data_IF_794275221167
#
_entry.id   IF_794275221167
#
_cell.length_a   1.000
_cell.length_b   1.000
_cell.length_c   1.000
_cell.angle_alpha   90.00
_cell.angle_beta   90.00
_cell.angle_gamma   90.00
#
_symmetry.space_group_name_H-M   'P 1'
#
loop_
_entity.id
_entity.type
_entity.pdbx_description
1 polymer ?
#
# COMPACT_ATOMS: atom_id res chain seq x y z
N UNK A 1 -14.12 -28.11 19.67
CA UNK A 1 -13.43 -26.33 19.88
C UNK A 1 -14.56 -24.96 19.33
N UNK A 2 -15.22 -24.66 20.44
CA UNK A 2 -15.47 -23.88 20.95
C UNK A 2 -15.40 -22.62 19.96
N UNK A 3 -16.25 -22.17 18.69
CA UNK A 3 -16.42 -21.28 18.02
C UNK A 3 -15.82 -19.75 18.25
N UNK A 4 -14.21 -19.48 18.29
CA UNK A 4 -14.00 -17.97 18.00
C UNK A 4 -14.81 -17.20 17.54
N UNK A 5 -15.31 -15.75 18.46
CA UNK A 5 -15.82 -15.19 17.61
C UNK A 5 -15.30 -14.45 16.46
N UNK A 6 -15.94 -14.27 15.04
CA UNK A 6 -15.30 -14.29 14.01
C UNK A 6 -14.47 -12.78 14.01
N UNK A 7 -15.01 -11.67 14.76
CA UNK A 7 -14.54 -10.96 15.15
C UNK A 7 -13.26 -10.77 15.72
N UNK A 8 -13.36 -11.56 17.04
CA UNK A 8 -11.69 -12.00 17.53
C UNK A 8 -10.58 -12.32 16.35
N UNK A 9 -11.18 -13.69 15.32
CA UNK A 9 -9.73 -14.03 14.80
C UNK A 9 -9.90 -12.94 13.46
N UNK A 10 -10.82 -11.83 13.24
CA UNK A 10 -10.30 -10.81 12.32
C UNK A 10 -9.40 -9.96 12.69
N UNK A 11 -9.26 -9.70 14.33
CA UNK A 11 -8.58 -8.66 14.78
C UNK A 11 -7.28 -9.64 15.18
N UNK A 12 -7.15 -10.15 15.43
CA UNK A 12 -5.91 -11.14 15.78
C UNK A 12 -5.19 -11.48 14.76
N UNK A 13 -5.74 -12.33 13.57
CA UNK A 13 -5.56 -11.69 12.87
C UNK A 13 -4.44 -10.39 11.46
N UNK A 14 -5.69 -9.70 11.65
CA UNK A 14 -4.90 -8.24 11.25
C UNK A 14 -3.74 -8.34 11.88
N UNK A 15 -3.58 -8.38 13.14
CA UNK A 15 -2.45 -7.95 14.65
C UNK A 15 -1.34 -8.65 13.78
N UNK A 16 -1.55 -9.68 13.56
CA UNK A 16 -0.16 -10.92 13.43
C UNK A 16 0.14 -10.42 11.89
N UNK A 17 -0.65 -10.68 10.82
CA UNK A 17 -0.29 -9.76 9.69
C UNK A 17 0.48 -8.34 9.89
N UNK A 18 0.33 -7.47 10.51
CA UNK A 18 0.34 -6.04 10.51
C UNK A 18 2.15 -6.43 11.72
N UNK A 19 1.89 -7.06 12.52
CA UNK A 19 3.48 -7.55 13.00
C UNK A 19 4.12 -7.84 12.06
N UNK A 20 4.22 -8.81 11.17
CA UNK A 20 5.21 -9.35 10.50
C UNK A 20 5.33 -8.20 9.24
N UNK A 21 4.27 -7.82 9.05
CA UNK A 21 4.63 -6.55 8.10
C UNK A 21 6.05 -5.84 8.19
N UNK A 22 5.21 -4.99 9.42
CA UNK A 22 5.94 -3.77 10.47
C UNK A 22 7.68 -4.11 10.45
N UNK A 23 8.03 -5.70 11.39
CA UNK A 23 8.85 -6.43 11.38
C UNK A 23 10.16 -6.50 9.85
N UNK A 24 9.28 -7.03 8.69
CA UNK A 24 10.03 -7.59 7.92
C UNK A 24 9.90 -6.18 7.08
N UNK A 25 9.59 -4.98 6.38
CA UNK A 25 9.53 -3.63 5.88
C UNK A 25 10.46 -3.01 7.00
N UNK A 26 10.66 -3.31 8.69
CA UNK A 26 11.80 -2.32 8.99
C UNK A 26 12.94 -3.28 8.58
N UNK A 27 13.15 -4.64 8.69
CA UNK A 27 14.39 -4.96 8.95
C UNK A 27 15.07 -5.34 7.28
N UNK A 28 14.38 -5.09 6.36
CA UNK A 28 14.48 -4.82 4.74
C UNK A 28 14.55 -3.44 4.17
N UNK A 29 13.83 -2.30 4.85
CA UNK A 29 13.62 -1.48 4.06
C UNK A 29 12.46 -1.30 3.14
N UNK A 30 11.86 -1.85 3.20
CA UNK A 30 10.88 -2.02 2.03
C UNK A 30 9.66 -0.99 1.32
N UNK A 31 10.27 -0.50 -0.27
CA UNK A 31 9.94 0.74 -0.08
C UNK A 31 10.06 1.05 -1.08
N UNK A 32 8.65 1.19 -2.17
CA UNK A 32 8.37 1.41 -3.52
C UNK A 32 9.13 3.08 -3.89
N UNK A 33 9.37 3.92 -3.37
CA UNK A 33 9.88 4.92 -3.74
C UNK A 33 11.43 4.69 -3.82
N UNK A 34 11.92 3.97 -2.94
CA UNK A 34 13.78 3.46 -3.30
C UNK A 34 13.48 2.96 -4.57
N UNK A 35 12.69 1.89 -4.44
CA UNK A 35 12.46 0.84 -5.84
C UNK A 35 12.42 1.53 -7.24
N UNK A 36 11.21 2.60 -7.23
CA UNK A 36 11.80 3.96 -8.30
C UNK A 36 13.03 4.70 -8.62
N UNK A 37 13.44 4.75 -7.55
CA UNK A 37 14.61 5.82 -8.10
C UNK A 37 15.84 5.05 -8.25
N UNK A 38 15.85 3.99 -7.48
CA UNK A 38 16.70 2.14 -7.94
C UNK A 38 16.88 1.96 -9.58
N UNK A 39 15.83 1.96 -9.91
CA UNK A 39 15.65 2.03 -11.22
C UNK A 39 15.73 3.02 -12.22
N UNK A 40 15.43 4.21 -11.48
CA UNK A 40 15.90 6.09 -12.63
C UNK A 40 17.23 6.01 -12.28
N UNK A 41 18.25 5.57 -11.53
CA UNK A 41 18.84 5.86 -11.23
C UNK A 41 20.32 5.10 -11.80
N UNK A 42 19.80 3.95 -12.24
CA UNK A 42 20.49 2.66 -12.75
C UNK A 42 21.38 2.15 -11.16
N UNK A 43 20.72 1.96 -10.42
CA UNK A 43 21.73 1.95 -8.97
C UNK A 43 21.51 0.43 -8.55
N UNK A 44 22.78 0.28 -7.46
CA UNK A 44 22.14 -1.45 -6.91
C UNK A 44 20.67 -1.31 -6.32
N UNK A 45 19.65 -2.75 -6.69
CA UNK A 45 18.18 -2.64 -7.05
C UNK A 45 18.09 -3.32 -5.66
N UNK A 46 18.48 -2.96 -4.44
CA UNK A 46 17.80 -4.40 -3.66
C UNK A 46 16.19 -3.91 -3.27
N UNK A 47 15.51 -2.66 -3.53
CA UNK A 47 14.20 -2.50 -3.71
C UNK A 47 13.29 -2.83 -4.73
N UNK A 48 14.13 -2.55 -6.06
CA UNK A 48 13.45 -3.14 -6.97
C UNK A 48 13.54 -4.47 -6.90
N UNK A 49 14.14 -5.41 -6.84
CA UNK A 49 14.56 -6.74 -6.52
C UNK A 49 13.14 -7.17 -5.75
N UNK A 50 12.88 -6.36 -4.78
CA UNK A 50 11.85 -6.94 -3.66
C UNK A 50 10.46 -6.73 -4.44
N UNK A 51 10.17 -5.83 -4.80
CA UNK A 51 8.87 -5.18 -6.07
C UNK A 51 9.12 -6.09 -6.80
N UNK A 52 9.57 -6.56 -7.37
CA UNK A 52 9.66 -7.52 -8.72
C UNK A 52 9.18 -8.69 -8.48
N UNK A 53 9.48 -9.56 -7.09
CA UNK A 53 9.23 -10.58 -6.52
C UNK A 53 7.39 -10.30 -5.38
N UNK A 54 7.89 -9.41 -4.58
CA UNK A 54 6.45 -8.88 -3.98
C UNK A 54 4.76 -8.97 -5.10
N UNK A 55 4.93 -8.27 -6.04
CA UNK A 55 3.77 -7.83 -6.94
C UNK A 55 2.76 -8.94 -7.59
N UNK A 56 4.04 -9.45 -8.43
CA UNK A 56 3.87 -10.89 -9.15
C UNK A 56 3.18 -12.03 -8.33
N UNK A 57 3.93 -12.24 -7.01
CA UNK A 57 3.43 -13.15 -5.94
C UNK A 57 2.15 -12.67 -5.24
N UNK A 58 2.11 -11.61 -4.91
CA UNK A 58 0.81 -11.40 -4.27
C UNK A 58 -0.22 -11.46 -5.55
N UNK A 59 -0.07 -11.32 -6.94
CA UNK A 59 -1.01 -11.82 -7.93
C UNK A 59 -1.18 -13.19 -7.69
N UNK A 60 -0.25 -13.93 -7.85
CA UNK A 60 -0.71 -15.46 -8.29
C UNK A 60 -1.19 -15.85 -7.32
N UNK A 61 -0.54 -15.99 -5.85
CA UNK A 61 -1.04 -16.21 -4.76
C UNK A 61 -2.68 -15.66 -4.52
N UNK A 62 -2.65 -14.65 -4.60
CA UNK A 62 -4.65 -14.21 -4.57
C UNK A 62 -5.40 -14.59 -5.51
N UNK A 63 -5.14 -14.90 -7.08
CA UNK A 63 -5.74 -15.22 -7.95
C UNK A 63 -5.85 -16.86 -7.53
N UNK A 64 -4.64 -17.55 -7.40
CA UNK A 64 -5.01 -19.03 -6.76
C UNK A 64 -5.67 -19.26 -5.99
N UNK A 65 -5.80 -18.55 -4.65
CA UNK A 65 -7.01 -18.84 -3.96
C UNK A 65 -8.48 -18.33 -4.23
N UNK A 66 -8.33 -17.60 -4.73
CA UNK A 66 -9.82 -16.57 -5.80
C UNK A 66 -10.44 -17.69 -6.58
N UNK A 67 -9.51 -18.41 -7.43
CA UNK A 67 -9.99 -19.46 -8.39
C UNK A 67 -10.11 -20.89 -7.95
N UNK A 68 -9.87 -21.18 -6.17
CA UNK A 68 -10.38 -22.73 -5.80
C UNK A 68 -11.92 -21.98 -4.84
N UNK A 69 -12.07 -20.86 -4.77
CA UNK A 69 -13.13 -20.31 -4.29
C UNK A 69 -12.46 -20.19 -2.41
N UNK A 70 -11.46 -19.88 -2.32
CA UNK A 70 -11.14 -19.96 -1.45
C UNK A 70 -11.32 -18.60 -0.32
N UNK A 71 -11.23 -17.61 -0.96
CA UNK A 71 -11.26 -15.91 -0.72
C UNK A 71 -12.50 -15.67 -1.61
N UNK A 72 -13.42 -15.03 -1.40
CA UNK A 72 -14.84 -14.00 -2.37
C UNK A 72 -14.04 -12.43 -2.50
N UNK A 73 -13.53 -12.65 -3.67
CA UNK A 73 -12.86 -11.09 -4.05
C UNK A 73 -14.34 -9.99 -4.46
N UNK A 74 -15.81 -10.39 -4.68
CA UNK A 74 -17.01 -9.69 -4.42
C UNK A 74 -16.77 -8.73 -3.93
N UNK A 75 -17.30 -7.68 -3.96
CA UNK A 75 -17.81 -6.15 -3.15
C UNK A 75 -16.35 -5.71 -2.64
N UNK A 76 -15.26 -5.90 -3.31
CA UNK A 76 -13.96 -5.73 -2.76
C UNK A 76 -14.08 -4.03 -3.13
N UNK A 77 -13.19 -2.87 -3.06
CA UNK A 77 -13.32 -1.79 -3.19
C UNK A 77 -12.23 -1.52 -4.89
N UNK A 78 -11.83 -2.22 -4.83
CA UNK A 78 -10.88 -2.59 -5.99
C UNK A 78 -11.81 -2.83 -7.21
N UNK A 79 -12.61 -3.72 -7.30
CA UNK A 79 -13.80 -4.60 -8.63
C UNK A 79 -14.81 -3.61 -8.67
N UNK A 80 -15.07 -2.42 -8.46
CA UNK A 80 -16.18 -1.80 -8.68
C UNK A 80 -16.70 -1.62 -9.79
N UNK A 81 -17.86 -1.17 -10.28
CA UNK A 81 -18.38 -1.45 -11.79
C UNK A 81 -18.13 0.16 -12.68
N UNK A 82 -17.09 0.69 -11.98
CA UNK A 82 -17.14 2.35 -12.26
C UNK A 82 -15.41 2.31 -12.15
N UNK A 83 -14.57 3.04 -13.09
CA UNK A 83 -13.74 3.12 -13.34
C UNK A 83 -12.88 4.67 -13.22
N UNK A 84 -13.10 5.37 -12.07
CA UNK A 84 -12.81 6.85 -12.33
C UNK A 84 -11.57 7.12 -12.10
N UNK A 85 -11.26 7.09 -13.79
CA UNK A 85 -10.08 7.24 -14.23
C UNK A 85 -9.12 8.69 -14.15
N UNK A 86 -9.91 9.44 -13.94
CA UNK A 86 -9.31 10.56 -13.48
C UNK A 86 -8.81 10.58 -12.28
N UNK A 87 -10.03 10.74 -11.16
CA UNK A 87 -9.32 10.29 -10.09
C UNK A 87 -8.24 9.08 -9.70
N UNK A 88 -7.98 8.41 -10.03
CA UNK A 88 -6.77 7.46 -9.83
C UNK A 88 -5.84 8.30 -10.47
N UNK A 89 -5.74 8.87 -11.49
CA UNK A 89 -4.12 9.43 -12.35
C UNK A 89 -4.00 10.69 -11.37
N UNK A 90 -4.73 11.39 -11.41
CA UNK A 90 -4.27 12.91 -10.42
C UNK A 90 -4.08 12.29 -8.73
N UNK A 91 -4.90 11.16 -8.37
CA UNK A 91 -4.69 10.69 -6.77
C UNK A 91 -2.96 10.42 -6.58
N UNK A 92 -3.29 9.03 -7.74
CA UNK A 92 -1.33 8.61 -7.97
C UNK A 92 -0.61 9.51 -8.30
N UNK A 93 -0.71 10.65 -9.31
CA UNK A 93 0.77 11.37 -9.32
C UNK A 93 1.10 12.14 -7.97
N UNK A 94 -0.35 12.50 -7.44
CA UNK A 94 -0.30 13.35 -5.80
C UNK A 94 0.26 12.55 -5.27
N UNK A 95 -0.13 11.38 -4.72
CA UNK A 95 0.56 10.70 -3.79
C UNK A 95 1.95 10.12 -4.25
N UNK A 96 2.15 10.05 -5.41
CA UNK A 96 3.81 9.28 -5.71
C UNK A 96 4.71 10.62 -5.77
N UNK A 97 4.10 11.94 -6.17
CA UNK A 97 4.94 13.24 -5.73
C UNK A 97 5.30 13.27 -4.04
N UNK A 98 4.16 13.36 -3.53
CA UNK A 98 4.24 13.58 -2.10
C UNK A 98 5.34 12.55 -1.00
N UNK A 99 5.26 11.35 -1.61
CA UNK A 99 6.13 9.74 -0.69
C UNK A 99 7.76 10.61 -1.30
N UNK A 100 8.06 11.39 -2.59
CA UNK A 100 9.22 11.39 -2.89
C UNK A 100 9.83 12.40 -2.17
N UNK A 101 8.91 13.85 -1.40
CA UNK A 101 8.78 14.48 -1.06
C UNK A 101 9.53 14.60 0.62
N UNK A 102 8.50 13.95 1.10
CA UNK A 102 8.48 13.17 2.50
C UNK A 102 9.67 12.21 2.90
N UNK A 103 10.15 11.90 1.49
CA UNK A 103 10.94 10.65 1.48
C UNK A 103 10.69 9.15 2.05
N UNK A 104 9.07 8.87 2.15
CA UNK A 104 9.02 7.18 2.10
C UNK A 104 7.09 7.66 1.84
N UNK A 105 6.41 6.50 1.58
CA UNK A 105 5.08 6.15 1.70
C UNK A 105 4.33 6.22 2.61
N UNK A 106 3.10 5.88 2.84
CA UNK A 106 2.22 5.98 4.34
C UNK A 106 2.77 4.57 5.20
N UNK A 107 2.97 2.97 4.48
CA UNK A 107 3.37 2.75 5.27
C UNK A 107 5.16 2.13 5.86
N UNK A 108 5.63 3.12 4.57
CA UNK A 108 7.13 3.48 5.44
C UNK A 108 7.22 4.14 6.40
N UNK A 109 6.55 5.67 6.85
CA UNK A 109 6.29 6.39 7.48
C UNK A 109 6.03 5.75 8.82
N UNK A 110 4.90 5.08 8.84
CA UNK A 110 4.65 4.40 9.96
C UNK A 110 5.69 3.27 10.82
N UNK A 111 6.47 2.54 9.94
CA UNK A 111 7.59 1.63 10.08
C UNK A 111 8.78 3.06 10.83
N UNK A 112 8.75 3.37 10.43
CA UNK A 112 9.78 4.58 10.95
C UNK A 112 9.48 5.35 11.98
N UNK A 113 7.84 5.58 12.23
CA UNK A 113 7.92 6.52 13.13
C UNK A 113 7.83 5.25 14.47
N UNK A 114 7.87 4.18 14.64
CA UNK A 114 7.84 3.30 15.16
C UNK A 114 9.61 3.21 16.22
N UNK A 115 10.15 3.68 15.39
CA UNK A 115 11.43 3.78 15.81
C UNK A 115 12.41 4.70 16.26
N UNK A 116 11.23 5.79 16.92
CA UNK A 116 11.85 7.10 17.16
C UNK A 116 11.90 8.09 16.32
N UNK A 117 11.29 8.14 15.12
CA UNK A 117 11.45 8.67 13.90
C UNK A 117 10.38 9.83 13.96
N UNK A 118 10.34 11.08 14.86
CA UNK A 118 9.22 12.35 14.81
C UNK A 118 8.85 12.76 14.02
N UNK A 119 9.80 12.92 12.83
CA UNK A 119 8.79 13.06 11.47
C UNK A 119 8.11 12.61 10.63
N UNK A 120 8.28 11.04 10.52
CA UNK A 120 7.48 10.32 10.07
C UNK A 120 6.37 10.12 10.82
N UNK A 121 6.16 10.42 12.27
CA UNK A 121 4.87 10.86 12.92
C UNK A 121 4.06 11.85 12.77
N UNK A 122 4.76 13.12 12.15
CA UNK A 122 4.50 14.05 11.55
C UNK A 122 3.55 13.86 10.35
N UNK A 123 4.26 12.82 9.46
CA UNK A 123 3.82 12.91 8.18
C UNK A 123 3.06 11.99 8.39
N UNK A 124 2.67 10.54 9.28
CA UNK A 124 1.42 9.98 9.52
C UNK A 124 0.03 10.54 9.93
N UNK A 125 0.19 11.50 11.03
CA UNK A 125 -1.01 12.24 11.44
C UNK A 125 -1.68 13.27 10.10
N UNK A 126 -0.76 13.87 9.74
CA UNK A 126 -0.75 14.80 8.08
C UNK A 126 -1.52 13.61 7.12
N UNK A 127 -1.04 12.68 7.11
CA UNK A 127 -1.75 11.95 6.05
C UNK A 127 -3.37 11.64 6.57
N UNK A 128 -3.22 10.66 7.67
CA UNK A 128 -4.50 10.40 8.28
C UNK A 128 -5.28 11.61 8.26
N UNK A 129 -5.29 12.75 9.03
CA UNK A 129 -6.29 13.06 9.02
C UNK A 129 -6.74 14.17 7.48
N UNK A 130 -6.02 14.11 6.32
CA UNK A 130 -5.82 14.20 5.40
C UNK A 130 -6.77 13.20 4.84
N UNK A 131 -6.79 11.87 4.73
CA UNK A 131 -7.32 11.06 4.20
C UNK A 131 -8.39 10.80 4.90
N UNK A 132 -8.66 11.29 6.12
CA UNK A 132 -10.39 11.15 6.88
C UNK A 132 -10.86 12.50 6.29
N UNK A 133 -10.34 13.52 6.31
CA UNK A 133 -11.10 15.01 5.39
C UNK A 133 -11.60 14.77 4.00
N UNK A 134 -10.75 14.00 3.52
CA UNK A 134 -11.29 13.07 2.17
C UNK A 134 -11.93 12.10 1.88
N UNK A 135 -12.30 11.40 3.00
CA UNK A 135 -13.30 10.66 3.15
C UNK A 135 -14.55 10.77 3.51
N UNK A 136 -14.58 11.50 4.46
CA UNK A 136 -15.62 11.74 5.54
C UNK A 136 -16.03 13.23 5.58
N UNK A 137 -15.00 14.10 5.21
CA UNK A 137 -14.88 15.68 5.89
C UNK A 137 -14.96 16.70 4.32
N UNK A 138 -14.48 18.16 4.42
CA UNK A 138 -14.53 18.87 3.77
C UNK A 138 -13.77 18.75 2.50
N UNK A 139 -12.79 17.74 2.55
CA UNK A 139 -12.05 17.29 1.05
C UNK A 139 -13.08 16.17 0.63
N UNK A 140 -13.92 15.76 0.87
CA UNK A 140 -15.33 14.91 -0.08
C UNK A 140 -15.74 15.52 -1.17
N UNK A 141 -15.80 17.29 -1.03
CA UNK A 141 -16.62 18.05 -1.83
C UNK A 141 -15.41 17.49 -3.29
N UNK A 142 -14.23 18.68 -3.13
CA UNK A 142 -13.67 18.53 -4.13
C UNK A 142 -12.95 16.86 -4.57
N UNK A 143 -12.79 15.68 -3.95
CA UNK A 143 -12.55 14.68 -4.19
C UNK A 143 -14.21 14.09 -5.46
N UNK A 144 -15.73 14.33 -4.73
CA UNK A 144 -16.66 13.86 -5.63
C UNK A 144 -16.43 14.44 -6.85
N UNK A 145 -16.22 15.94 -6.81
CA UNK A 145 -15.94 17.02 -7.97
C UNK A 145 -14.69 16.11 -9.29
N UNK A 146 -13.98 15.32 -8.71
CA UNK A 146 -13.03 15.17 -10.00
C UNK A 146 -13.41 13.64 -10.22
N UNK A 147 -14.18 12.84 -9.00
CA UNK A 147 -14.47 11.53 -9.27
C UNK A 147 -15.66 11.56 -10.63
N UNK A 148 -16.80 12.75 -10.13
CA UNK A 148 -17.97 12.91 -11.23
C UNK A 148 -17.53 13.43 -12.44
N UNK A 149 -16.29 13.97 -12.90
CA UNK A 149 -15.71 14.62 -13.81
C UNK A 149 -14.64 13.63 -15.16
N UNK A 150 -14.43 12.52 -14.67
CA UNK A 150 -13.81 11.49 -15.09
C UNK A 150 -13.85 10.25 -14.73
N UNK A 151 -15.43 9.57 -14.98
CA UNK A 151 -15.35 8.35 -14.73
C UNK A 151 -16.37 7.66 -15.53
N UNK A 152 -15.23 6.11 -16.05
CA UNK A 152 -16.07 5.53 -17.21
C UNK A 152 -16.74 4.19 -15.93
N UNK A 153 -18.42 4.60 -16.36
CA UNK A 153 -18.88 3.35 -16.51
C UNK A 153 -18.91 2.07 -17.15
N UNK A 154 -18.65 0.75 -16.54
CA UNK A 154 -18.37 -0.30 -17.03
C UNK A 154 -19.91 -1.64 -17.01
N UNK A 155 -21.01 -0.73 -16.69
CA UNK A 155 -22.10 -1.42 -16.75
C UNK A 155 -22.21 -1.97 -15.34
N UNK A 156 -22.47 -3.44 -15.87
CA UNK A 156 -22.59 -4.92 -14.85
C UNK A 156 -21.09 -5.79 -14.55
N UNK A 157 -20.62 -4.96 -15.57
CA UNK A 157 -19.21 -5.57 -15.26
C UNK A 157 -18.19 -5.14 -14.34
N UNK A 158 -17.30 -6.11 -13.52
CA UNK A 158 -16.47 -5.24 -12.36
C UNK A 158 -14.86 -5.49 -13.52
N UNK A 159 -14.65 -4.44 -12.82
CA UNK A 159 -13.34 -3.36 -13.75
C UNK A 159 -12.21 -4.68 -13.61
N UNK A 160 -12.01 -5.79 -13.57
CA UNK A 160 -11.84 -6.76 -13.36
C UNK A 160 -10.45 -7.30 -14.66
N UNK A 161 -9.29 -7.10 -15.54
CA UNK A 161 -8.63 -7.30 -16.26
C UNK A 161 -9.13 -8.45 -17.21
N UNK A 162 -9.15 -10.20 -16.54
CA UNK A 162 -9.40 -11.01 -16.71
C UNK A 162 -10.76 -11.27 -17.29
N UNK A 163 -11.87 -10.33 -16.52
CA UNK A 163 -13.14 -10.32 -17.10
C UNK A 163 -13.27 -9.91 -18.50
N UNK A 164 -13.13 -8.77 -18.73
CA UNK A 164 -12.63 -7.42 -19.83
C UNK A 164 -11.90 -8.39 -20.80
N UNK A 165 -11.09 -9.13 -20.33
CA UNK A 165 -10.19 -9.94 -21.84
C UNK A 165 -11.11 -10.94 -22.30
N UNK A 166 -11.38 -11.80 -21.67
CA UNK A 166 -12.44 -13.34 -21.52
C UNK A 166 -13.70 -13.57 -21.16
N UNK A 167 -14.43 -12.13 -20.59
CA UNK A 167 -15.80 -12.21 -20.88
C UNK A 167 -15.75 -13.49 -18.95
N UNK A 168 -17.44 -13.52 -18.89
CA UNK A 168 -17.13 -14.06 -17.21
C UNK A 168 -17.01 -15.69 -16.89
N UNK A 169 -17.12 -16.51 -18.08
CA UNK A 169 -16.85 -17.82 -18.42
C UNK A 169 -15.10 -18.10 -18.35
N UNK A 170 -14.32 -17.03 -19.08
CA UNK A 170 -12.97 -17.53 -19.02
C UNK A 170 -11.96 -16.63 -18.22
N UNK A 171 -12.83 -15.36 -17.33
CA UNK A 171 -11.62 -14.81 -16.22
C UNK A 171 -11.06 -15.58 -15.24
N UNK A 172 -11.59 -16.98 -14.87
CA UNK A 172 -10.16 -17.43 -14.16
C UNK A 172 -9.16 -18.01 -14.17
N UNK A 173 -9.24 -18.67 -15.22
CA UNK A 173 -8.00 -19.51 -16.55
C UNK A 173 -7.49 -18.10 -16.93
N UNK A 174 -7.74 -16.94 -17.63
CA UNK A 174 -7.21 -15.56 -17.72
C UNK A 174 -6.25 -14.99 -16.82
N UNK A 175 -7.22 -14.91 -15.54
CA UNK A 175 -6.73 -14.31 -14.39
C UNK A 175 -5.30 -15.46 -13.83
N UNK A 176 -5.31 -16.62 -13.92
CA UNK A 176 -3.98 -17.45 -13.67
C UNK A 176 -3.14 -17.11 -14.32
N UNK A 177 -3.65 -17.28 -16.16
CA UNK A 177 -2.19 -17.18 -17.00
C UNK A 177 -1.76 -15.52 -16.96
N UNK A 178 -2.15 -14.42 -16.41
CA UNK A 178 -1.37 -13.23 -16.46
C UNK A 178 -0.70 -13.58 -15.30
N UNK A 179 -1.10 -13.80 -13.90
CA UNK A 179 -0.83 -13.96 -12.83
C UNK A 179 0.45 -14.56 -12.93
N UNK A 180 0.72 -16.01 -13.56
CA UNK A 180 1.52 -16.87 -14.08
C UNK A 180 2.80 -16.02 -15.09
N UNK A 181 1.95 -15.54 -16.04
CA UNK A 181 3.02 -14.50 -16.82
C UNK A 181 4.08 -13.40 -16.04
N UNK A 182 3.14 -12.17 -14.73
CA UNK A 182 3.60 -11.97 -14.08
C UNK A 182 4.59 -12.65 -13.12
N UNK A 183 4.12 -13.59 -13.11
CA UNK A 183 5.76 -14.55 -12.01
C UNK A 183 6.93 -14.88 -12.76
N UNK A 184 6.26 -15.08 -13.15
CA UNK A 184 7.56 -15.88 -14.45
C UNK A 184 8.61 -14.27 -14.84
N UNK A 185 7.95 -13.12 -15.01
CA UNK A 185 8.57 -12.24 -15.76
C UNK A 185 9.29 -11.60 -13.78
N UNK A 186 8.73 -11.67 -13.22
CA UNK A 186 8.53 -11.35 -11.98
C UNK A 186 10.31 -12.00 -11.12
N UNK A 187 10.23 -13.16 -11.54
CA UNK A 187 11.09 -14.14 -11.27
C UNK A 187 12.30 -14.20 -12.02
N UNK A 188 12.61 -13.72 -13.77
CA UNK A 188 13.55 -13.52 -13.82
C UNK A 188 14.05 -12.44 -13.83
N UNK A 189 13.23 -11.28 -13.77
CA UNK A 189 14.19 -9.98 -13.08
C UNK A 189 14.64 -10.09 -11.89
N UNK A 190 14.22 -10.84 -10.63
CA UNK A 190 14.57 -11.12 -9.68
C UNK A 190 16.20 -11.73 -9.63
N UNK A 191 16.16 -12.52 -10.60
CA UNK A 191 17.18 -13.32 -11.12
C UNK A 191 18.25 -12.78 -11.56
N UNK A 192 18.08 -11.48 -12.16
CA UNK A 192 18.90 -10.94 -12.90
C UNK A 192 19.50 -10.24 -11.62
N UNK A 193 18.84 -9.41 -11.00
CA UNK A 193 18.71 -8.72 -9.55
C UNK A 193 19.44 -9.55 -8.64
N UNK A 194 19.86 -10.73 -8.90
CA UNK A 194 19.86 -11.60 -7.18
C UNK A 194 21.71 -11.12 -6.91
N UNK A 195 22.51 -10.53 -8.16
CA UNK A 195 23.73 -10.70 -8.25
C UNK A 195 23.88 -9.62 -7.44
N UNK A 196 23.25 -8.37 -7.31
CA UNK A 196 23.84 -6.65 -6.79
C UNK A 196 23.60 -6.90 -5.24
N UNK A 197 24.39 -6.10 -4.44
CA UNK A 197 24.09 -6.32 -3.17
C UNK A 197 23.08 -5.87 -2.51
N UNK A 198 22.83 -6.90 -1.51
CA UNK A 198 21.49 -6.53 -0.64
C UNK A 198 19.98 -7.04 -1.69
N UNK A 199 20.36 -7.52 -2.21
CA UNK A 199 19.90 -8.04 -3.60
C UNK A 199 18.65 -9.58 -2.66
N UNK A 200 19.34 -10.30 -2.86
CA UNK A 200 18.37 -11.65 -1.71
C UNK A 200 17.89 -11.14 -0.84
N UNK A 201 18.66 -9.93 0.67
CA UNK A 201 16.96 -9.77 1.52
C UNK A 201 16.07 -9.05 0.74
N UNK A 202 16.37 -8.52 -0.10
CA UNK A 202 14.79 -7.74 -0.53
C UNK A 202 14.06 -8.54 -1.30
N UNK A 203 14.71 -9.68 -2.33
CA UNK A 203 13.66 -10.85 -2.47
C UNK A 203 13.29 -11.42 -1.72
N UNK A 204 13.81 -11.93 -0.49
CA UNK A 204 13.60 -12.35 0.67
C UNK A 204 12.07 -11.68 1.34
N UNK A 205 12.74 -10.34 1.32
CA UNK A 205 11.20 -9.59 1.75
C UNK A 205 9.91 -9.21 1.25
N UNK A 206 10.39 -9.12 0.01
CA UNK A 206 9.36 -9.21 -1.23
C UNK A 206 8.35 -10.64 -1.12
N UNK A 207 8.98 -11.57 -0.89
CA UNK A 207 8.13 -13.34 -1.05
C UNK A 207 7.32 -12.92 0.62
N UNK A 208 7.76 -12.42 1.41
CA UNK A 208 6.86 -12.12 2.64
C UNK A 208 6.38 -11.63 2.88
N UNK A 209 6.25 -10.12 1.66
CA UNK A 209 5.03 -9.28 1.88
C UNK A 209 4.07 -9.28 1.26
N UNK A 210 4.93 -10.12 -0.11
CA UNK A 210 3.84 -10.86 -1.41
C UNK A 210 2.90 -11.75 -0.52
N UNK A 211 3.16 -12.34 0.12
CA UNK A 211 2.22 -13.69 0.78
C UNK A 211 1.65 -12.85 1.64
N UNK A 212 2.05 -11.70 2.54
CA UNK A 212 1.20 -11.27 3.51
C UNK A 212 -0.22 -10.76 2.94
N UNK A 213 -0.46 -9.91 1.16
CA UNK A 213 -1.69 -9.65 0.94
C UNK A 213 -3.02 -10.68 0.64
N UNK A 214 -2.84 -12.05 0.38
CA UNK A 214 -3.46 -12.97 0.44
C UNK A 214 -3.53 -13.61 1.64
N UNK A 215 -3.11 -13.43 2.56
CA UNK A 215 -2.78 -13.77 4.05
C UNK A 215 -3.64 -12.62 4.72
N UNK A 216 -4.13 -11.32 4.23
CA UNK A 216 -4.87 -10.57 5.00
C UNK A 216 -6.06 -10.21 4.19
N UNK A 217 -6.68 -10.76 2.89
CA UNK A 217 -7.74 -10.97 1.99
C UNK A 217 -8.33 -12.29 2.70
N UNK A 218 -7.52 -13.42 3.19
CA UNK A 218 -8.08 -14.75 4.01
C UNK A 218 -8.63 -14.03 5.25
N UNK A 219 -7.88 -13.41 5.74
CA UNK A 219 -8.36 -13.04 7.59
C UNK A 219 -9.55 -12.09 7.15
N UNK A 220 -9.51 -11.09 6.37
CA UNK A 220 -10.85 -10.31 6.19
C UNK A 220 -12.26 -11.01 5.80
N UNK A 221 -11.58 -12.06 4.36
CA UNK A 221 -12.75 -12.45 3.67
C UNK A 221 -12.84 -13.81 4.25
N UNK A 222 -12.72 -14.44 4.85
CA UNK A 222 -12.87 -15.98 5.63
C UNK A 222 -12.71 -15.95 6.81
N UNK A 223 -11.71 -15.93 7.78
CA UNK A 223 -11.77 -16.05 9.10
C UNK A 223 -12.34 -14.68 9.95
N UNK A 224 -12.94 -13.67 9.62
CA UNK A 224 -13.84 -12.33 9.73
C UNK A 224 -14.96 -12.33 9.41
N UNK A 225 -15.46 -13.64 8.10
CA UNK A 225 -16.58 -12.95 7.76
C UNK A 225 -17.31 -13.34 8.84
N UNK A 226 -18.66 -12.70 8.32
CA UNK A 226 -19.56 -12.58 9.44
C UNK A 226 -21.19 -12.32 8.77
N UNK A 227 -21.57 -13.63 9.04
CA UNK A 227 -23.27 -13.51 8.09
C UNK A 227 -23.99 -12.53 8.56
N UNK A 228 -24.04 -12.21 9.93
CA UNK A 228 -25.17 -11.41 10.48
C UNK A 228 -24.78 -10.02 10.26
N UNK A 229 -23.29 -9.58 10.00
CA UNK A 229 -22.92 -8.29 10.11
C UNK A 229 -21.93 -8.65 8.72
N UNK A 230 -22.08 -8.89 7.84
CA UNK A 230 -21.53 -9.12 6.42
C UNK A 230 -20.53 -7.57 6.25
N UNK A 231 -19.07 -7.65 5.94
CA UNK A 231 -18.22 -6.50 5.76
C UNK A 231 -17.40 -6.99 4.87
N UNK A 232 -17.06 -5.88 4.04
CA UNK A 232 -16.49 -6.29 2.68
C UNK A 232 -14.64 -6.62 2.84
N UNK A 233 -14.74 -7.63 2.23
CA UNK A 233 -13.19 -8.09 2.47
C UNK A 233 -11.87 -6.68 1.99
N UNK A 234 -11.43 -7.12 2.85
CA UNK A 234 -9.77 -5.55 2.70
C UNK A 234 -8.59 -6.56 2.79
N UNK A 235 -7.59 -6.17 2.13
CA UNK A 235 -6.62 -6.68 2.16
C UNK A 235 -5.29 -5.29 2.55
N UNK A 236 -3.92 -5.71 3.05
CA UNK A 236 -3.07 -4.25 3.81
C UNK A 236 -3.17 -2.94 2.96
N UNK A 237 -3.40 -2.44 3.60
CA UNK A 237 -3.51 -1.14 3.05
C UNK A 237 -3.31 0.27 4.27
N UNK A 238 -2.73 1.20 4.10
CA UNK A 238 -2.27 2.48 5.08
C UNK A 238 -2.62 3.72 4.84
N UNK A 239 -3.64 3.69 3.92
CA UNK A 239 -4.41 5.13 3.49
C UNK A 239 -5.58 5.27 4.98
N UNK A 240 -6.39 5.08 3.97
CA UNK A 240 -7.82 5.22 4.84
C UNK A 240 -7.73 4.39 6.17
N UNK A 241 -6.89 3.07 6.75
CA UNK A 241 -6.85 2.79 7.82
C UNK A 241 -6.02 4.18 9.15
N UNK A 242 -5.28 4.96 8.67
CA UNK A 242 -4.89 5.96 9.59
C UNK A 242 -5.64 6.62 9.78
N UNK A 243 -6.42 7.23 8.78
CA UNK A 243 -7.71 8.04 8.91
C UNK A 243 -8.50 7.43 10.31
N UNK A 244 -9.13 6.23 9.95
CA UNK A 244 -9.79 5.53 10.89
C UNK A 244 -9.00 5.30 12.25
N UNK A 245 -7.83 5.20 12.47
CA UNK A 245 -7.03 4.72 13.66
C UNK A 245 -6.81 6.00 13.83
N UNK A 246 -7.14 7.29 13.84
CA UNK A 246 -6.58 8.39 14.31
C UNK A 246 -8.48 8.44 14.73
N UNK A 247 -9.58 8.51 14.02
CA UNK A 247 -10.91 8.78 14.57
C UNK A 247 -10.98 7.59 15.58
N UNK A 248 -10.18 6.55 15.69
CA UNK A 248 -11.20 5.43 16.56
C UNK A 248 -10.03 6.25 17.98
N UNK A 249 -9.49 6.49 17.63
CA UNK A 249 -8.50 7.03 19.37
C UNK A 249 -9.32 8.54 19.48
N UNK A 250 -9.88 8.87 18.77
CA UNK A 250 -10.53 9.97 19.74
C UNK A 250 -11.95 9.72 20.04
N UNK A 251 -12.58 8.70 19.14
CA UNK A 251 -14.23 8.37 19.69
C UNK A 251 -14.23 6.71 19.89
N UNK A 252 -12.84 6.33 20.97
CA UNK A 252 -12.89 4.84 21.22
C UNK A 252 -14.16 4.26 21.35
N UNK A 253 -15.11 5.19 22.62
CA UNK A 253 -16.41 4.77 22.90
C UNK A 253 -17.56 4.75 21.78
N UNK A 254 -17.22 5.29 20.20
CA UNK A 254 -18.59 5.31 19.21
C UNK A 254 -17.51 4.74 17.74
N UNK A 255 -17.01 3.82 18.44
CA UNK A 255 -16.37 3.38 16.73
C UNK A 255 -15.65 1.83 17.36
N UNK A 256 -15.81 0.76 16.58
CA UNK A 256 -15.13 -0.65 17.08
C UNK A 256 -14.02 -0.53 16.07
N UNK A 257 -13.15 -1.11 16.27
CA UNK A 257 -11.74 -1.58 15.46
C UNK A 257 -12.47 -2.81 14.10
N UNK A 258 -11.42 -2.23 13.51
CA UNK A 258 -12.05 -2.93 12.20
C UNK A 258 -10.26 -3.50 11.76
N UNK A 259 -10.12 -4.42 10.81
CA UNK A 259 -9.09 -4.76 10.08
C UNK A 259 -7.83 -3.74 9.96
N UNK A 260 -8.12 -2.63 9.26
CA UNK A 260 -6.85 -2.06 8.98
C UNK A 260 -6.33 -1.21 10.58
N UNK A 261 -7.40 -0.53 11.26
CA UNK A 261 -6.69 0.09 12.49
C UNK A 261 -5.88 -1.13 13.32
N UNK A 262 -6.23 -2.56 13.23
CA UNK A 262 -5.29 -3.36 13.84
C UNK A 262 -4.54 -4.25 13.37
N UNK A 263 -4.43 -4.04 11.99
CA UNK A 263 -3.14 -3.99 10.96
C UNK A 263 -2.28 -3.06 11.19
N UNK A 264 -3.01 -1.44 11.50
CA UNK A 264 -1.85 -0.21 11.43
C UNK A 264 -1.25 -0.64 13.51
N UNK A 265 -2.01 -0.99 14.21
CA UNK A 265 -1.37 -1.52 15.52
C UNK A 265 -0.27 -2.60 15.22
N UNK A 266 -0.83 -3.87 14.45
CA UNK A 266 0.51 -4.67 14.44
C UNK A 266 1.53 -4.17 14.24
N UNK A 267 1.58 -3.27 12.35
CA UNK A 267 2.66 -2.63 11.78
C UNK A 267 3.91 -2.23 13.23
N UNK A 268 3.20 -1.05 13.94
CA UNK A 268 3.67 0.27 14.81
C UNK A 268 4.36 -1.19 15.66
N UNK A 269 3.74 -2.43 16.62
CA UNK A 269 3.99 -3.30 17.36
C UNK A 269 5.66 -4.34 16.86
N UNK A 270 4.99 -4.63 15.58
CA UNK A 270 6.34 -5.49 14.92
C UNK A 270 7.34 -4.87 14.40
N UNK A 271 7.36 -3.17 13.68
CA UNK A 271 8.42 -2.49 13.85
C UNK A 271 9.23 -2.03 15.02
N UNK A 272 8.55 -1.79 15.95
CA UNK A 272 8.96 -1.51 17.11
C UNK A 272 10.20 -2.73 17.81
N UNK A 273 9.16 -3.65 17.84
CA UNK A 273 9.82 -5.13 18.71
C UNK A 273 11.52 -4.95 17.64
N UNK A 274 11.66 -5.17 16.54
CA UNK A 274 12.37 -5.04 15.15
C UNK A 274 13.31 -3.95 15.59
N UNK A 275 13.02 -2.71 15.98
CA UNK A 275 13.80 -1.39 16.24
C UNK A 275 14.40 -1.69 17.68
N UNK A 276 13.95 -2.33 18.78
CA UNK A 276 14.35 -2.62 20.00
C UNK A 276 15.36 -3.82 19.88
N UNK A 277 15.18 -5.20 19.40
CA UNK A 277 15.73 -6.31 19.22
C UNK A 277 17.22 -5.62 18.51
N UNK A 278 17.29 -4.87 17.30
CA UNK A 278 18.29 -4.53 16.94
C UNK A 278 19.06 -3.27 17.48
N UNK A 279 18.23 -3.03 18.47
CA UNK A 279 19.10 -1.81 19.00
C UNK A 279 19.07 0.24 18.25
N UNK A 280 18.34 -0.17 17.35
CA UNK A 280 18.08 0.27 15.97
C UNK A 280 17.02 1.91 16.67
N UNK A 281 16.69 2.21 17.82
CA UNK A 281 15.40 2.68 18.38
C UNK A 281 16.69 4.28 18.43
N UNK A 282 16.17 5.28 17.80
CA UNK A 282 16.55 6.60 17.68
C UNK A 282 16.08 7.74 17.20
N UNK A 283 15.77 8.66 18.66
CA UNK A 283 14.75 9.79 18.41
C UNK A 283 15.28 11.05 17.62
N UNK A 284 14.81 10.97 16.40
CA UNK A 284 15.07 12.05 15.33
C UNK A 284 13.78 13.02 14.54
N UNK A 285 14.00 14.25 15.25
CA UNK A 285 13.22 15.61 14.76
C UNK A 285 13.88 16.14 13.35
N UNK A 286 12.92 17.45 13.07
CA UNK A 286 13.01 18.16 12.13
C UNK A 286 14.43 19.23 12.32
N UNK A 287 15.70 19.25 11.55
CA UNK A 287 16.26 20.01 11.17
C UNK A 287 16.13 21.38 11.41
N UNK A 288 15.03 22.23 10.27
CA UNK A 288 14.71 23.40 10.07
C UNK A 288 12.85 23.04 10.30
N UNK A 289 12.32 24.67 10.03
CA UNK A 289 10.53 24.90 9.81
C UNK A 289 10.63 24.64 8.50
N UNK A 290 11.46 24.50 7.27
CA UNK A 290 11.10 24.58 5.81
C UNK A 290 11.53 23.00 6.05
N UNK A 291 12.02 22.28 6.36
CA UNK A 291 11.69 20.63 5.98
C UNK A 291 10.64 20.18 6.67
N UNK A 292 9.87 20.72 7.80
CA UNK A 292 8.98 20.44 8.25
C UNK A 292 7.49 20.72 7.47
N UNK A 293 8.00 21.69 6.97
CA UNK A 293 6.92 22.29 5.85
C UNK A 293 6.40 21.60 4.90
N UNK A 294 7.68 21.14 4.14
CA UNK A 294 7.59 20.48 3.27
C UNK A 294 7.16 19.25 3.84
N UNK A 295 7.50 18.16 4.73
CA UNK A 295 6.95 17.11 5.14
C UNK A 295 5.53 17.11 5.40
N UNK A 296 4.97 17.99 6.26
CA UNK A 296 3.58 18.32 6.16
C UNK A 296 2.88 18.28 4.72
N UNK A 297 3.36 19.04 3.94
CA UNK A 297 2.95 19.40 2.46
C UNK A 297 2.60 18.27 1.58
N UNK A 298 3.59 16.92 2.01
CA UNK A 298 3.76 16.20 1.12
C UNK A 298 2.99 15.14 2.04
N UNK A 299 2.47 14.75 3.11
CA UNK A 299 1.56 14.20 3.98
C UNK A 299 0.10 14.08 3.53
N UNK A 300 0.15 15.41 3.69
CA UNK A 300 -1.06 16.12 2.69
C UNK A 300 -1.39 15.85 1.31
N UNK A 301 -0.61 15.56 0.43
CA UNK A 301 -0.32 15.22 -0.35
C UNK A 301 -0.98 13.70 -0.98
N UNK A 302 -0.04 12.93 -0.05
CA UNK A 302 -0.40 11.70 0.10
C UNK A 302 -1.77 11.34 0.81
N UNK A 303 -2.54 11.84 1.66
CA UNK A 303 -3.49 11.41 2.20
C UNK A 303 -4.30 12.22 1.15
N UNK A 304 -4.78 12.90 0.45
CA UNK A 304 -5.51 13.10 -0.16
C UNK A 304 -5.29 12.40 -1.38
N UNK A 305 -4.28 12.30 -2.13
CA UNK A 305 -3.82 11.68 -3.01
C UNK A 305 -4.41 9.94 -3.19
N UNK A 306 -3.33 9.79 -2.06
CA UNK A 306 -3.98 8.16 -2.01
C UNK A 306 -5.45 7.65 -1.47
N UNK A 307 -6.31 8.81 -1.34
CA UNK A 307 -8.01 8.44 -0.78
C UNK A 307 -8.27 8.17 -2.29
N UNK A 308 -8.29 9.47 -3.23
CA UNK A 308 -8.67 9.27 -4.82
C UNK A 308 -8.10 7.95 -5.57
N UNK A 309 -6.75 7.61 -5.42
CA UNK A 309 -6.18 6.52 -6.01
C UNK A 309 -6.72 4.91 -5.45
N UNK A 310 -7.91 4.99 -4.32
CA UNK A 310 -8.54 4.00 -3.78
C UNK A 310 -7.43 2.95 -3.02
N UNK A 311 -5.91 4.33 -2.79
CA UNK A 311 -4.95 2.88 -1.55
C UNK A 311 -3.80 3.73 -1.64
N UNK A 312 -2.77 3.49 -0.78
CA UNK A 312 -1.48 3.66 -0.84
C UNK A 312 -0.94 2.84 -1.92
N UNK A 313 0.53 2.65 -1.65
CA UNK A 313 1.65 2.20 -2.46
C UNK A 313 1.26 0.02 -2.26
N UNK A 314 1.27 0.02 -0.97
CA UNK A 314 0.28 -1.44 -0.61
C UNK A 314 -0.58 -1.54 -1.01
N UNK A 315 -1.57 -0.90 -1.12
CA UNK A 315 -3.23 -0.77 -1.00
C UNK A 315 -3.25 -0.38 -2.66
N UNK A 316 -3.45 0.04 -3.06
CA UNK A 316 -3.55 0.27 -4.46
C UNK A 316 -2.62 -0.08 -5.34
N UNK A 317 -1.12 -0.89 -5.02
CA UNK A 317 0.00 -0.93 -5.92
C UNK A 317 -0.26 -2.66 -5.59
N UNK A 318 -0.22 -3.08 -4.15
CA UNK A 318 -0.52 -4.63 -3.94
C UNK A 318 -1.29 -5.34 -3.98
N UNK A 319 -2.08 -4.85 -3.27
CA UNK A 319 -3.55 -5.38 -2.88
C UNK A 319 -4.32 -5.14 -3.92
N UNK A 320 -4.27 -4.37 -4.42
CA UNK A 320 -5.53 -3.60 -5.48
C UNK A 320 -5.14 -4.12 -6.72
N UNK A 321 -4.14 -4.26 -6.90
CA UNK A 321 -3.07 -5.20 -8.24
C UNK A 321 -3.57 -6.88 -8.11
N UNK A 322 -3.48 -7.38 -6.78
CA UNK A 322 -3.85 -8.88 -6.45
C UNK A 322 -4.76 -9.36 -7.23
N UNK A 323 -6.07 -8.23 -7.16
CA UNK A 323 -7.23 -8.51 -7.86
C UNK A 323 -7.38 -8.58 -9.30
N UNK A 324 -5.88 -7.90 -9.89
CA UNK A 324 -6.04 -7.86 -11.76
C UNK A 324 -7.33 -6.56 -11.85
N UNK A 325 -7.15 -5.65 -10.83
CA UNK A 325 -8.44 -4.25 -11.15
C UNK A 325 -7.45 -3.28 -11.90
N UNK A 326 -8.41 -3.23 -13.45
CA UNK A 326 -7.65 -2.08 -13.92
C UNK A 326 -7.72 -0.61 -13.61
N UNK A 327 -8.59 -0.76 -11.96
CA UNK A 327 -8.10 1.20 -11.89
C UNK A 327 -7.07 1.23 -10.78
N UNK A 328 -6.87 0.03 -10.19
CA UNK A 328 -5.38 -0.47 -9.13
C UNK A 328 -4.04 -0.21 -10.72
N UNK A 329 -4.46 -0.68 -11.55
CA UNK A 329 -3.24 -0.97 -12.54
C UNK A 329 -2.79 0.57 -12.98
N UNK A 330 -3.89 1.46 -13.46
CA UNK A 330 -3.72 2.58 -13.63
C UNK A 330 -2.85 3.60 -12.33
N UNK A 331 -3.53 3.60 -11.21
CA UNK A 331 -3.09 4.03 -10.05
C UNK A 331 -1.74 3.70 -9.80
N UNK A 332 -1.85 2.63 -9.87
CA UNK A 332 -0.22 2.25 -9.59
C UNK A 332 1.00 2.76 -10.64
N UNK A 333 0.81 2.69 -11.92
CA UNK A 333 1.38 3.53 -13.11
C UNK A 333 1.06 5.15 -12.75
N UNK A 334 0.08 5.84 -12.15
CA UNK A 334 0.40 6.80 -11.68
C UNK A 334 1.20 7.34 -10.59
N UNK A 335 0.89 6.55 -9.29
CA UNK A 335 1.90 6.77 -8.29
C UNK A 335 3.66 6.54 -9.00
N UNK A 336 3.90 5.21 -9.56
CA UNK A 336 5.15 5.32 -10.14
C UNK A 336 5.82 6.51 -11.08
N UNK A 337 4.56 6.97 -11.76
CA UNK A 337 4.87 8.37 -12.92
C UNK A 337 5.23 9.33 -11.60
N UNK A 338 4.41 9.37 -10.74
CA UNK A 338 4.58 11.03 -9.81
C UNK A 338 5.74 10.72 -8.73
N UNK A 339 6.28 9.73 -8.52
CA UNK A 339 7.89 9.18 -8.00
C UNK A 339 8.54 9.89 -9.08
N UNK A 340 8.19 9.64 -10.30
CA UNK A 340 9.44 9.69 -10.92
C UNK A 340 9.75 11.20 -11.43
N UNK A 341 8.33 11.92 -11.72
CA UNK A 341 8.47 13.23 -11.67
C UNK A 341 8.33 13.83 -10.15
N UNK A 342 8.83 13.51 -9.16
CA UNK A 342 8.93 13.80 -8.04
C UNK A 342 10.56 13.81 -7.77
N UNK A 343 10.53 12.77 -7.93
CA UNK A 343 12.27 12.60 -8.38
C UNK A 343 13.25 13.65 -9.22
N UNK A 344 12.83 13.63 -10.58
CA UNK A 344 13.39 14.99 -11.44
C UNK A 344 13.03 16.30 -11.26
N UNK A 345 11.93 16.71 -10.26
CA UNK A 345 11.84 17.72 -9.30
C UNK A 345 12.73 18.52 -8.68
N UNK A 346 13.04 17.17 -7.51
CA UNK A 346 13.89 17.35 -6.01
C UNK A 346 15.02 17.11 -6.99
N UNK A 347 15.67 16.85 -8.14
CA UNK A 347 17.16 16.51 -8.42
C UNK A 347 17.78 17.81 -8.71
N UNK A 348 16.52 18.59 -10.20
CA UNK A 348 16.68 19.45 -10.64
C UNK A 348 16.54 20.60 -9.22
N UNK A 349 15.83 21.21 -8.82
CA UNK A 349 15.55 21.59 -7.44
C UNK A 349 17.35 22.05 -6.09
N UNK A 350 17.98 20.81 -6.36
CA UNK A 350 18.47 20.23 -5.14
C UNK A 350 20.04 20.66 -6.31
N UNK A 351 19.52 20.03 -7.31
CA UNK A 351 20.72 19.33 -8.45
C UNK A 351 22.10 20.62 -8.70
N UNK A 352 22.87 20.75 -7.85
CA UNK A 352 24.22 21.15 -7.94
C UNK A 352 24.91 19.86 -7.33
N UNK A 353 24.70 18.92 -6.54
CA UNK A 353 24.89 17.70 -6.39
C UNK A 353 23.64 16.80 -6.57
N UNK A 354 24.09 15.38 -7.24
CA UNK A 354 23.45 14.36 -7.39
C UNK A 354 23.30 13.84 -5.80
N UNK A 355 22.00 13.76 -4.91
CA UNK A 355 21.77 13.13 -3.50
C UNK A 355 22.36 11.95 -3.75
N UNK A 356 23.11 11.30 -2.48
CA UNK A 356 23.34 10.20 -2.04
C UNK A 356 21.77 9.83 -1.62
N UNK A 357 21.32 8.76 -2.25
CA UNK A 357 20.08 7.71 -1.30
C UNK A 357 20.46 7.22 -0.33
N UNK A 358 19.96 8.82 0.56
CA UNK A 358 20.22 8.23 2.22
C UNK A 358 18.70 7.61 2.88
N UNK A 359 19.13 5.99 2.85
CA UNK A 359 17.61 5.78 3.24
C UNK A 359 17.03 6.91 4.38
N UNK A 360 15.40 6.61 4.80
CA UNK A 360 15.24 7.51 5.69
C UNK A 360 15.40 6.58 7.06
N UNK A 361 16.78 6.75 7.61
CA UNK A 361 17.03 6.49 8.81
C UNK A 361 16.04 7.61 9.77
#
# INVERSE_FOLDING_TARGET
MDSLDPKFLLLAGALVVGFIYGTVARASGFCLRSAVIEVIDRRPARQAAAWAIALPLAVLSTQVLAHFGIIDLKGNIYLGTSVMWLSLIVGGLLFGFGMVITRGCGGRHLVLAAGGNLRAWVVITVLGLTAYATLRGILALPRTWIEGAGTLSLGDTPQALPQLISGPQGAGTTALVIAGVLMAAGAVAAFRLRRQPGAMGGIAAGLVVGLLIPASWYVSGVLGFDEFEPTRPVSLTFTAPMGNALQFLMTYTGTAADFGITAIAGTLAGSFAWAAATRSLKAEGFDSPGHMARYVLGGAMMGFGGVLALGCTIGAGLSGMSTLSLGSLIALAAIVTGGAVGHHVKTRIVGGRAPKIVPAE
#
